data_IF_625142248335
#
_entry.id   IF_625142248335
#
_cell.length_a   1.000
_cell.length_b   1.000
_cell.length_c   1.000
_cell.angle_alpha   90.00
_cell.angle_beta   90.00
_cell.angle_gamma   90.00
#
_symmetry.space_group_name_H-M   'P 1'
#
loop_
_entity.id
_entity.type
_entity.pdbx_description
1 polymer ?
#
# COMPACT_ATOMS: atom_id res chain seq x y z
N UNK A 1 30.31 23.32 -46.27
CA UNK A 1 28.56 23.39 -45.71
C UNK A 1 28.55 22.98 -44.65
N UNK A 2 29.23 23.60 -43.30
CA UNK A 2 29.79 23.58 -41.96
C UNK A 2 28.33 22.95 -41.32
N UNK A 3 28.36 22.09 -41.02
CA UNK A 3 27.38 21.53 -39.45
C UNK A 3 27.43 21.74 -38.32
N UNK A 4 26.62 22.31 -37.84
CA UNK A 4 26.85 22.91 -36.32
C UNK A 4 26.67 22.01 -35.43
N UNK A 5 27.41 21.42 -34.17
CA UNK A 5 27.43 21.09 -32.94
C UNK A 5 26.81 22.05 -31.90
N UNK A 6 25.70 21.25 -31.72
CA UNK A 6 25.10 21.74 -30.52
C UNK A 6 25.58 21.65 -28.97
N UNK A 7 26.39 22.38 -28.87
CA UNK A 7 26.60 22.53 -27.17
C UNK A 7 25.32 22.57 -26.31
N UNK A 8 25.12 21.49 -25.26
CA UNK A 8 24.25 21.73 -24.50
C UNK A 8 24.59 20.74 -23.05
N UNK A 9 25.55 22.15 -22.65
CA UNK A 9 25.58 22.45 -21.53
C UNK A 9 24.33 23.54 -21.12
N UNK A 10 24.06 22.81 -19.97
CA UNK A 10 22.43 24.06 -19.15
C UNK A 10 22.74 23.93 -17.81
N UNK A 11 23.77 24.97 -17.15
CA UNK A 11 23.82 25.18 -16.06
C UNK A 11 22.08 25.14 -14.85
N UNK A 12 20.66 25.77 -16.10
CA UNK A 12 19.78 26.46 -15.83
C UNK A 12 19.24 25.43 -15.23
N UNK A 13 18.95 24.16 -15.34
CA UNK A 13 17.86 23.36 -15.06
C UNK A 13 18.27 22.71 -13.44
N UNK A 14 19.33 23.05 -12.79
CA UNK A 14 19.35 22.54 -11.56
C UNK A 14 19.12 23.61 -10.42
N UNK A 15 18.10 25.27 -11.19
CA UNK A 15 18.15 26.20 -10.85
C UNK A 15 16.47 26.27 -10.47
N UNK A 16 15.24 25.14 -11.31
CA UNK A 16 14.27 25.42 -11.68
C UNK A 16 13.75 24.00 -9.97
N UNK A 17 14.69 23.20 -10.00
CA UNK A 17 14.27 22.26 -9.37
C UNK A 17 13.85 22.88 -7.23
N UNK A 18 14.18 24.32 -7.05
CA UNK A 18 14.14 24.82 -5.99
C UNK A 18 13.42 26.02 -5.68
N UNK A 19 12.58 26.10 -6.87
CA UNK A 19 11.39 27.50 -6.89
C UNK A 19 10.03 26.80 -6.25
N UNK A 20 10.32 25.57 -6.23
CA UNK A 20 8.56 24.98 -6.06
C UNK A 20 8.69 24.31 -4.59
N UNK A 21 9.37 23.91 -3.91
CA UNK A 21 9.10 23.51 -2.48
C UNK A 21 8.64 24.84 -0.99
N UNK A 22 7.59 24.56 -0.27
CA UNK A 22 7.22 25.26 0.89
C UNK A 22 8.94 25.32 1.60
N UNK A 23 9.18 26.58 2.29
CA UNK A 23 9.92 26.73 3.16
C UNK A 23 10.26 25.53 4.66
N UNK A 24 9.33 24.58 4.39
CA UNK A 24 9.29 23.53 5.55
C UNK A 24 9.99 22.17 5.20
N UNK A 25 10.56 22.04 3.98
CA UNK A 25 10.69 20.69 3.70
C UNK A 25 12.04 20.33 2.96
N UNK A 26 13.10 20.02 3.49
CA UNK A 26 13.97 19.60 3.13
C UNK A 26 14.79 18.25 2.89
N UNK A 27 14.15 17.42 1.90
CA UNK A 27 14.74 16.47 1.40
C UNK A 27 16.57 16.06 1.50
N UNK A 28 16.88 15.68 1.88
CA UNK A 28 18.23 14.78 1.59
C UNK A 28 18.08 14.13 0.18
N UNK A 29 18.86 14.86 -0.78
CA UNK A 29 18.95 13.81 -1.85
C UNK A 29 20.15 13.05 -2.28
N UNK A 30 19.76 11.61 -2.28
CA UNK A 30 21.17 10.83 -3.01
C UNK A 30 21.00 10.87 -4.43
N UNK A 31 22.17 11.20 -5.07
CA UNK A 31 22.42 11.12 -6.27
C UNK A 31 23.16 9.15 -6.39
N UNK A 32 22.29 8.79 -7.20
CA UNK A 32 22.84 7.06 -7.54
C UNK A 32 23.14 7.32 -9.45
N UNK A 33 23.88 7.14 -9.53
CA UNK A 33 24.18 6.85 -10.90
C UNK A 33 23.52 5.64 -11.35
N UNK A 34 22.23 5.48 -12.35
CA UNK A 34 22.33 4.36 -12.65
C UNK A 34 22.00 4.44 -14.52
N UNK A 35 23.25 4.84 -14.93
CA UNK A 35 23.47 4.79 -16.38
C UNK A 35 23.65 6.01 -16.62
N UNK A 36 24.37 6.53 -17.94
CA UNK A 36 24.94 7.88 -18.19
C UNK A 36 24.10 8.59 -18.89
N UNK A 37 22.80 8.46 -18.96
CA UNK A 37 21.78 9.36 -19.29
C UNK A 37 20.32 9.64 -19.00
N UNK A 38 20.28 9.06 -17.20
CA UNK A 38 19.30 9.58 -16.32
C UNK A 38 19.54 9.37 -15.35
N UNK A 39 19.25 10.77 -14.87
CA UNK A 39 19.72 11.36 -13.43
C UNK A 39 18.72 11.20 -12.32
N UNK A 40 18.18 10.02 -12.00
CA UNK A 40 16.85 10.03 -11.10
C UNK A 40 17.01 10.69 -9.71
N UNK A 41 16.60 11.61 -9.18
CA UNK A 41 16.73 12.36 -8.03
C UNK A 41 15.47 11.97 -7.42
N UNK A 42 16.01 10.76 -6.83
CA UNK A 42 15.35 9.85 -5.52
C UNK A 42 15.02 10.73 -4.32
N UNK A 43 14.15 10.98 -3.92
CA UNK A 43 13.70 11.57 -2.55
C UNK A 43 14.09 10.45 -1.31
N UNK A 44 14.97 10.67 -1.02
CA UNK A 44 15.56 9.33 0.08
C UNK A 44 14.48 9.78 1.46
N UNK A 45 13.61 9.03 1.55
CA UNK A 45 12.01 9.15 2.82
C UNK A 45 13.45 8.82 3.91
N UNK A 46 13.77 10.13 4.49
CA UNK A 46 14.68 10.25 5.75
C UNK A 46 14.46 8.76 6.79
N UNK A 47 15.17 8.38 7.14
CA UNK A 47 14.71 7.33 8.17
C UNK A 47 14.01 7.82 9.39
N UNK A 48 13.86 9.21 9.78
CA UNK A 48 12.88 10.08 10.97
C UNK A 48 11.14 9.54 10.37
N UNK A 49 10.88 9.93 9.77
CA UNK A 49 9.49 9.83 9.09
C UNK A 49 8.68 8.44 9.81
N UNK A 50 7.98 8.64 10.91
CA UNK A 50 7.39 7.45 11.52
C UNK A 50 5.97 7.13 10.73
N UNK A 51 6.00 5.61 10.39
CA UNK A 51 5.36 4.86 9.52
C UNK A 51 4.08 4.62 10.77
N UNK A 52 3.42 4.47 10.32
CA UNK A 52 1.98 3.69 11.31
C UNK A 52 1.23 2.66 10.21
N UNK A 53 1.59 0.97 11.25
CA UNK A 53 0.91 0.24 10.14
C UNK A 53 -0.47 -0.18 11.11
N UNK A 54 -1.59 -0.42 10.55
CA UNK A 54 -2.69 -0.69 10.90
C UNK A 54 -3.26 -1.78 10.70
N UNK A 55 -3.58 -2.59 11.89
CA UNK A 55 -3.82 -4.34 11.49
C UNK A 55 -2.58 -4.94 11.97
N UNK A 56 -1.63 -4.03 12.74
CA UNK A 56 -0.31 -5.22 12.62
C UNK A 56 0.40 -6.25 13.37
N UNK A 57 -1.01 -6.58 14.12
CA UNK A 57 -1.07 -7.88 14.78
C UNK A 57 -1.24 -8.93 14.10
N UNK A 58 -2.18 -8.70 12.46
CA UNK A 58 -2.97 -9.69 11.70
C UNK A 58 -1.75 -10.40 10.70
N UNK A 59 -2.20 -11.02 10.06
CA UNK A 59 -1.53 -11.85 8.99
C UNK A 59 -0.91 -11.45 7.83
N UNK A 60 -1.11 -10.06 7.13
CA UNK A 60 -0.38 -9.46 6.28
C UNK A 60 0.55 -8.39 7.72
N UNK A 61 -0.38 -7.66 8.15
CA UNK A 61 -0.03 -6.72 9.11
C UNK A 61 1.83 -6.76 9.91
N UNK A 62 1.88 -7.72 10.40
CA UNK A 62 2.84 -8.44 11.11
C UNK A 62 4.03 -8.96 10.10
N UNK A 63 3.66 -9.32 8.46
CA UNK A 63 4.44 -9.38 7.36
C UNK A 63 5.47 -7.86 7.03
N UNK A 64 4.61 -7.24 7.10
CA UNK A 64 4.54 -5.70 6.64
C UNK A 64 5.46 -5.02 7.47
N UNK A 65 5.26 -5.15 8.45
CA UNK A 65 5.66 -4.22 10.42
C UNK A 65 6.98 -4.74 10.45
N UNK A 66 7.18 -6.45 10.29
CA UNK A 66 8.45 -6.52 10.84
C UNK A 66 9.71 -6.32 9.27
N UNK A 67 8.93 -6.56 8.00
CA UNK A 67 9.50 -5.92 6.91
C UNK A 67 10.22 -5.18 7.16
N UNK A 68 9.69 -3.80 7.25
CA UNK A 68 9.70 -2.46 7.25
C UNK A 68 10.85 -2.19 8.49
N UNK A 69 10.30 -2.73 9.57
CA UNK A 69 11.61 -2.42 10.80
C UNK A 69 12.60 -3.25 10.41
N UNK A 70 12.84 -4.66 9.83
CA UNK A 70 14.50 -4.81 9.27
C UNK A 70 15.57 -3.73 8.37
N UNK A 71 14.45 -2.97 7.57
CA UNK A 71 14.79 -2.10 6.88
C UNK A 71 15.22 -0.67 7.15
N UNK A 72 15.29 -0.63 8.32
CA UNK A 72 15.51 0.45 9.63
C UNK A 72 14.36 1.56 9.80
N UNK A 73 13.35 1.52 9.04
CA UNK A 73 12.41 2.04 9.37
C UNK A 73 12.14 2.59 10.62
N UNK A 74 11.04 3.84 11.28
CA UNK A 74 10.63 3.51 12.30
C UNK A 74 9.01 3.66 12.03
N UNK A 75 8.58 2.22 12.79
CA UNK A 75 7.52 1.67 12.66
C UNK A 75 6.62 1.72 13.73
N UNK A 76 5.54 2.21 13.60
CA UNK A 76 4.62 2.23 14.73
C UNK A 76 3.19 1.14 14.66
N UNK A 77 2.88 0.33 15.64
CA UNK A 77 1.52 -0.90 15.07
C UNK A 77 0.45 -0.23 16.26
N UNK A 78 -0.53 -0.25 15.34
CA UNK A 78 -1.74 -0.07 15.78
C UNK A 78 -2.64 -1.42 15.41
N UNK A 79 -3.27 -2.04 16.59
CA UNK A 79 -3.94 -2.99 16.26
C UNK A 79 -5.07 -3.48 17.91
N UNK A 80 -6.31 -3.51 17.84
CA UNK A 80 -7.36 -3.91 18.79
C UNK A 80 -5.97 -4.93 20.15
N UNK A 81 -5.44 -6.03 18.90
CA UNK A 81 -4.30 -7.05 19.80
C UNK A 81 -3.69 -6.11 20.55
N UNK A 82 -2.63 -7.37 21.55
CA UNK A 82 -1.49 -6.14 22.53
C UNK A 82 -0.53 -6.74 21.13
N UNK A 83 1.01 -6.01 21.31
CA UNK A 83 2.31 -6.66 20.64
C UNK A 83 2.43 -7.95 20.30
N UNK A 84 2.33 -8.55 19.63
CA UNK A 84 2.78 -9.84 19.65
C UNK A 84 4.26 -10.34 19.63
N UNK A 85 4.82 -9.42 19.30
CA UNK A 85 6.41 -9.53 20.00
C UNK A 85 6.80 -9.11 21.38
N UNK A 86 7.83 -10.28 21.82
CA UNK A 86 8.29 -9.78 23.59
C UNK A 86 9.28 -8.65 23.31
N UNK A 87 10.34 -8.09 22.34
CA UNK A 87 10.93 -7.01 22.53
C UNK A 87 9.85 -5.47 22.22
N UNK A 88 10.32 -5.03 23.23
CA UNK A 88 9.47 -3.40 23.18
C UNK A 88 9.70 -2.24 22.01
N UNK A 89 8.29 -2.65 20.94
CA UNK A 89 8.16 -2.04 20.04
C UNK A 89 7.29 -0.61 20.54
N UNK A 90 7.29 0.20 19.19
CA UNK A 90 6.36 1.61 19.05
C UNK A 90 4.86 0.74 18.64
N UNK A 91 4.02 0.67 19.65
CA UNK A 91 2.79 -0.17 19.45
C UNK A 91 1.96 0.88 20.46
N UNK A 92 0.25 1.26 19.11
CA UNK A 92 -0.70 1.44 20.32
C UNK A 92 -1.95 0.36 20.25
N UNK A 93 -2.33 -0.07 21.32
CA UNK A 93 -3.44 -0.91 21.12
C UNK A 93 -4.84 -0.30 21.52
N UNK A 94 -5.32 -0.24 20.21
CA UNK A 94 -6.69 0.41 20.18
C UNK A 94 -7.57 -0.06 19.35
N UNK A 95 -8.71 0.27 19.00
CA UNK A 95 -9.77 0.14 18.02
C UNK A 95 -9.97 1.08 16.86
N UNK A 96 -10.35 0.68 15.69
CA UNK A 96 -10.79 1.80 14.78
C UNK A 96 -11.98 2.72 15.25
N UNK A 97 -12.62 1.83 15.53
CA UNK A 97 -14.12 2.71 16.03
C UNK A 97 -14.09 3.21 16.67
N UNK A 98 -13.11 3.70 17.59
CA UNK A 98 -12.41 4.59 18.47
C UNK A 98 -11.99 5.59 17.90
N UNK A 99 -12.56 6.84 17.39
CA UNK A 99 -11.73 8.19 16.99
C UNK A 99 -10.34 8.59 17.78
N UNK A 100 -11.05 8.47 19.40
CA UNK A 100 -9.67 9.12 20.27
C UNK A 100 -8.08 8.15 19.96
N UNK A 101 -8.37 6.54 19.47
CA UNK A 101 -7.38 5.69 19.49
C UNK A 101 -6.56 6.23 18.43
N UNK A 102 -7.39 6.21 17.03
CA UNK A 102 -6.98 7.13 15.85
C UNK A 102 -5.92 7.83 16.01
N UNK A 103 -6.63 8.58 16.53
CA UNK A 103 -5.72 10.20 17.05
C UNK A 103 -3.97 9.64 18.17
N UNK A 104 -4.55 9.00 18.72
CA UNK A 104 -3.28 8.59 20.01
C UNK A 104 -2.21 7.82 19.02
N UNK A 105 -2.90 7.19 17.83
CA UNK A 105 -1.92 6.29 17.34
C UNK A 105 -1.35 6.72 15.73
N UNK A 106 -1.91 7.99 15.59
CA UNK A 106 -1.52 8.78 14.64
C UNK A 106 -0.47 10.35 15.30
N UNK A 107 -0.33 10.18 16.72
CA UNK A 107 0.69 11.67 16.78
C UNK A 107 1.90 11.23 16.52
N UNK A 108 2.35 12.43 15.49
CA UNK A 108 3.50 11.95 14.79
C UNK A 108 3.80 11.09 13.93
N UNK A 109 3.29 10.76 12.98
CA UNK A 109 2.84 9.77 12.10
C UNK A 109 2.87 10.73 10.71
N UNK A 110 3.82 9.88 9.92
CA UNK A 110 4.16 11.22 8.50
C UNK A 110 3.22 10.22 7.03
N UNK A 111 3.10 8.71 7.69
CA UNK A 111 2.83 7.71 6.85
C UNK A 111 2.21 6.61 7.58
N UNK A 112 0.62 6.12 6.38
CA UNK A 112 0.04 5.26 7.36
C UNK A 112 -0.08 3.83 6.42
N UNK A 113 0.32 3.08 6.56
CA UNK A 113 -0.33 1.51 6.15
C UNK A 113 -1.71 1.08 6.45
N UNK A 114 -2.77 0.96 5.82
CA UNK A 114 -3.93 0.91 6.51
C UNK A 114 -4.14 -0.78 6.03
N UNK A 115 -3.94 -1.82 6.52
CA UNK A 115 -4.20 -3.04 6.30
C UNK A 115 -5.49 -3.62 7.72
N UNK A 116 -5.87 -3.12 8.58
CA UNK A 116 -7.07 -2.99 9.63
C UNK A 116 -8.58 -2.99 8.61
N UNK A 117 -8.75 -4.10 8.90
CA UNK A 117 -10.09 -4.18 8.27
C UNK A 117 -11.09 -6.00 8.97
N UNK A 118 -12.25 -6.36 9.16
CA UNK A 118 -12.74 -6.97 9.04
C UNK A 118 -12.78 -7.88 7.50
N UNK A 119 -11.97 -8.31 7.62
CA UNK A 119 -11.90 -9.52 6.10
C UNK A 119 -12.87 -10.07 5.35
N UNK A 120 -12.90 -10.26 4.46
CA UNK A 120 -14.36 -11.21 3.87
C UNK A 120 -15.61 -10.86 3.91
N UNK A 121 -16.79 -11.46 3.80
CA UNK A 121 -18.04 -11.33 4.12
C UNK A 121 -18.40 -11.73 5.18
N UNK A 122 -18.76 -10.66 5.67
CA UNK A 122 -19.35 -10.99 7.51
C UNK A 122 -20.69 -10.39 7.54
N UNK A 123 -21.31 -10.30 8.86
CA UNK A 123 -22.40 -9.34 9.27
C UNK A 123 -22.40 -7.90 8.81
N UNK A 124 -22.94 -6.87 7.77
CA UNK A 124 -22.69 -5.99 7.56
C UNK A 124 -23.00 -4.94 9.06
N UNK A 125 -23.87 -4.90 9.77
CA UNK A 125 -23.92 -4.22 10.12
C UNK A 125 -23.40 -4.15 11.62
N UNK A 126 -22.67 -5.66 12.21
CA UNK A 126 -21.75 -5.64 13.59
C UNK A 126 -20.65 -5.50 13.03
N UNK A 127 -20.15 -6.04 12.04
CA UNK A 127 -18.60 -6.24 11.84
C UNK A 127 -18.31 -5.33 10.62
N UNK A 128 -18.59 -5.43 9.56
CA UNK A 128 -18.24 -4.42 8.04
C UNK A 128 -18.26 -3.47 8.21
N UNK A 129 -19.32 -2.91 8.91
CA UNK A 129 -19.79 -1.47 8.81
C UNK A 129 -18.78 -0.41 10.00
N UNK A 130 -18.61 -1.25 11.09
CA UNK A 130 -18.21 -0.64 11.98
C UNK A 130 -16.63 -0.47 11.97
N UNK A 131 -16.30 -1.40 11.61
CA UNK A 131 -14.78 -1.17 11.22
C UNK A 131 -14.51 -0.58 9.85
N UNK A 132 -15.02 -1.17 8.84
CA UNK A 132 -14.63 -0.75 7.63
C UNK A 132 -15.17 0.32 7.02
N UNK A 133 -15.99 0.86 7.48
CA UNK A 133 -16.57 2.35 7.38
C UNK A 133 -16.25 3.34 7.94
N UNK A 134 -16.98 2.91 9.38
CA UNK A 134 -16.81 4.07 10.70
C UNK A 134 -15.32 4.12 10.80
N UNK A 135 -15.04 3.15 11.16
CA UNK A 135 -12.95 2.89 11.34
C UNK A 135 -12.15 3.95 10.31
N UNK A 136 -12.57 3.33 9.18
CA UNK A 136 -11.83 4.33 8.36
C UNK A 136 -11.82 5.13 8.39
N UNK A 137 -12.91 5.90 8.63
CA UNK A 137 -13.60 7.46 8.67
C UNK A 137 -13.05 8.16 9.35
N UNK A 138 -12.85 7.70 10.66
CA UNK A 138 -12.11 8.12 12.03
C UNK A 138 -10.47 7.38 11.67
N UNK A 139 -10.35 6.74 11.01
CA UNK A 139 -8.62 6.97 11.13
C UNK A 139 -8.45 8.25 9.37
N UNK A 140 -9.23 8.48 8.58
CA UNK A 140 -9.04 9.56 7.61
C UNK A 140 -9.23 10.99 8.47
N UNK A 141 -10.02 11.28 9.14
CA UNK A 141 -10.13 12.43 10.18
C UNK A 141 -9.12 12.17 10.97
N UNK A 142 -8.48 11.50 12.06
CA UNK A 142 -7.42 11.56 12.37
C UNK A 142 -6.39 12.17 11.79
N UNK A 143 -5.61 11.19 10.16
CA UNK A 143 -4.65 11.29 9.75
C UNK A 143 -4.71 12.75 9.05
N UNK A 144 -5.65 13.51 8.60
CA UNK A 144 -5.97 14.77 8.03
C UNK A 144 -5.27 15.99 9.12
N UNK A 145 -5.86 16.14 10.72
CA UNK A 145 -5.73 16.29 11.51
C UNK A 145 -4.27 16.08 12.08
N UNK A 146 -3.76 14.94 11.79
CA UNK A 146 -2.12 14.87 12.69
C UNK A 146 -1.50 15.23 11.58
N UNK A 147 -1.47 15.43 10.01
CA UNK A 147 -0.66 16.04 9.18
C UNK A 147 -0.21 14.85 8.61
N UNK A 148 -0.66 14.16 8.50
CA UNK A 148 -0.21 12.47 7.76
C UNK A 148 -0.22 13.17 6.09
N UNK A 149 1.13 12.68 5.38
CA UNK A 149 0.98 13.34 4.31
C UNK A 149 1.17 12.19 3.14
N UNK A 150 1.26 11.04 3.49
CA UNK A 150 0.85 9.47 3.09
C UNK A 150 -0.07 8.46 3.39
N UNK A 151 -0.69 7.96 2.84
CA UNK A 151 -1.65 6.92 2.93
C UNK A 151 -1.89 5.96 2.02
N UNK A 152 -0.93 4.36 2.41
CA UNK A 152 -1.61 3.30 1.44
C UNK A 152 -2.03 2.73 2.42
N UNK A 153 -3.16 2.52 1.72
CA UNK A 153 -4.88 1.59 1.81
C UNK A 153 -5.02 0.43 1.13
N UNK A 154 -5.38 -0.91 1.63
CA UNK A 154 -5.38 -1.96 1.26
C UNK A 154 -7.49 -2.08 0.58
N UNK A 155 -6.98 -2.36 -0.39
CA UNK A 155 -8.40 -2.44 -1.31
C UNK A 155 -8.21 -4.53 -1.47
N UNK A 156 -9.14 -4.97 -2.42
CA UNK A 156 -8.63 -6.18 -2.66
C UNK A 156 -9.44 -6.63 -3.68
N UNK A 157 -8.69 -7.51 -5.20
CA UNK A 157 -9.20 -7.70 -6.38
C UNK A 157 -10.50 -7.73 -5.91
N UNK A 158 -11.58 -8.37 -5.35
CA UNK A 158 -13.35 -8.76 -5.62
C UNK A 158 -13.79 -7.25 -5.43
N UNK A 159 -13.60 -6.27 -5.78
CA UNK A 159 -13.68 -5.43 -6.44
C UNK A 159 -13.70 -4.88 -7.64
N UNK A 160 -13.09 -5.94 -8.37
CA UNK A 160 -13.42 -6.01 -9.99
C UNK A 160 -13.59 -7.47 -10.06
N UNK A 161 -14.82 -7.88 -9.81
CA UNK A 161 -15.26 -9.61 -9.25
C UNK A 161 -15.19 -10.09 -10.87
N UNK A 162 -16.20 -9.21 -11.40
CA UNK A 162 -16.70 -9.74 -12.87
C UNK A 162 -15.29 -9.58 -13.83
N UNK A 163 -14.57 -8.39 -14.07
CA UNK A 163 -13.43 -9.00 -15.03
C UNK A 163 -12.40 -9.30 -14.76
N UNK A 164 -12.22 -9.95 -13.08
CA UNK A 164 -11.22 -10.95 -12.56
C UNK A 164 -11.49 -12.75 -12.98
N UNK A 165 -13.10 -12.50 -13.02
CA UNK A 165 -13.44 -14.14 -13.66
C UNK A 165 -13.62 -14.31 -14.99
N UNK A 166 -14.05 -13.24 -15.44
CA UNK A 166 -14.51 -13.11 -17.15
C UNK A 166 -13.64 -12.78 -18.17
N UNK A 167 -12.89 -11.93 -17.74
CA UNK A 167 -11.77 -11.41 -18.53
C UNK A 167 -12.57 -9.98 -19.34
N UNK A 168 -12.19 -9.33 -20.23
CA UNK A 168 -10.57 -9.72 -20.61
C UNK A 168 -9.70 -9.25 -19.39
N UNK A 169 -8.65 -10.24 -19.74
CA UNK A 169 -7.12 -10.36 -18.88
C UNK A 169 -6.24 -9.83 -19.31
N UNK A 170 -5.27 -9.17 -19.07
CA UNK A 170 -4.83 -8.81 -17.50
C UNK A 170 -6.27 -7.61 -16.77
N UNK A 171 -6.85 -7.74 -15.69
CA UNK A 171 -7.52 -6.65 -15.52
C UNK A 171 -6.33 -5.55 -15.01
N UNK A 172 -6.62 -4.27 -15.35
CA UNK A 172 -5.86 -2.94 -14.76
C UNK A 172 -6.75 -2.23 -13.57
N UNK A 173 -5.86 -1.50 -13.84
CA UNK A 173 -6.40 -1.28 -11.85
C UNK A 173 -7.32 -0.32 -12.30
N UNK A 174 -7.63 0.29 -13.28
CA UNK A 174 -8.33 1.65 -13.25
C UNK A 174 -9.89 0.95 -14.29
N UNK A 175 -10.04 0.25 -14.04
CA UNK A 175 -11.35 -0.63 -14.41
C UNK A 175 -12.09 -0.17 -13.48
N UNK A 176 -13.64 -0.15 -13.93
CA UNK A 176 -14.72 0.30 -13.18
C UNK A 176 -14.50 -0.88 -11.80
N UNK A 177 -15.44 -0.60 -10.81
CA UNK A 177 -15.84 -1.94 -9.53
C UNK A 177 -16.94 -2.97 -10.04
N UNK A 178 -16.92 -3.62 -9.73
CA UNK A 178 -18.11 -4.48 -9.83
C UNK A 178 -17.65 -5.62 -8.55
N UNK A 179 -18.25 -4.66 -7.94
CA UNK A 179 -18.05 -5.62 -5.98
C UNK A 179 -18.76 -7.24 -5.80
N UNK A 180 -18.05 -7.88 -5.68
CA UNK A 180 -18.50 -9.78 -5.52
C UNK A 180 -19.49 -9.38 -3.86
N UNK A 181 -19.19 -8.74 -3.14
CA UNK A 181 -19.99 -8.62 -1.97
C UNK A 181 -19.98 -7.62 -1.19
N UNK A 182 -20.32 -7.52 0.44
CA UNK A 182 -20.93 -6.56 0.73
C UNK A 182 -19.40 -6.32 1.41
N UNK A 183 -18.53 -6.85 1.63
CA UNK A 183 -17.15 -6.60 1.77
C UNK A 183 -16.13 -6.21 0.69
N UNK A 184 -16.80 -6.24 -0.55
CA UNK A 184 -15.88 -5.89 -1.38
C UNK A 184 -16.82 -4.57 -1.95
N UNK A 185 -17.85 -3.85 -1.52
CA UNK A 185 -18.20 -2.81 -1.62
C UNK A 185 -17.88 -1.78 -0.53
N UNK A 186 -17.48 -1.99 0.76
CA UNK A 186 -16.71 -1.62 1.74
C UNK A 186 -15.41 -1.27 1.34
N UNK A 187 -14.80 -1.82 0.34
CA UNK A 187 -13.44 -1.64 -0.30
C UNK A 187 -13.66 -0.66 -1.31
N UNK A 188 -14.73 -0.53 -2.48
CA UNK A 188 -15.21 0.45 -2.78
C UNK A 188 -15.16 1.81 -2.25
N UNK A 189 -15.79 1.68 -1.14
CA UNK A 189 -16.38 3.20 -0.19
C UNK A 189 -14.43 3.96 0.19
N UNK A 190 -13.93 2.33 0.63
CA UNK A 190 -12.08 3.10 0.59
C UNK A 190 -11.42 3.42 -0.41
N UNK A 191 -11.70 2.99 -1.76
CA UNK A 191 -11.13 3.66 -2.93
C UNK A 191 -11.72 5.04 -3.01
N UNK A 192 -12.65 5.58 -3.25
CA UNK A 192 -13.78 6.73 -3.18
C UNK A 192 -13.21 7.15 -2.19
N UNK A 193 -13.06 7.03 -0.87
CA UNK A 193 -12.51 8.15 0.46
C UNK A 193 -11.11 8.93 0.27
N UNK A 194 -10.61 7.14 -0.22
CA UNK A 194 -9.24 7.95 -0.97
C UNK A 194 -8.97 9.05 -2.14
N UNK A 195 -9.68 8.99 -2.67
CA UNK A 195 -9.77 10.03 -3.97
C UNK A 195 -9.61 11.25 -3.40
N UNK A 196 -10.75 11.25 -2.65
CA UNK A 196 -11.56 12.84 -1.53
C UNK A 196 -10.44 13.21 -0.54
N UNK A 197 -9.44 12.32 -0.11
CA UNK A 197 -8.42 12.95 0.91
C UNK A 197 -7.37 13.43 -0.34
N UNK A 198 -6.72 12.80 -1.39
CA UNK A 198 -6.32 13.38 -1.89
C UNK A 198 -6.86 14.62 -3.05
N UNK A 199 -7.95 14.15 -3.79
CA UNK A 199 -8.16 15.58 -3.94
C UNK A 199 -8.59 17.09 -3.39
N UNK A 200 -9.06 17.05 -2.07
CA UNK A 200 -9.74 17.98 -1.16
C UNK A 200 -8.72 18.15 -0.18
N UNK A 201 -7.82 17.18 0.15
CA UNK A 201 -7.00 17.52 1.34
C UNK A 201 -5.05 17.51 0.89
N UNK A 202 -5.01 16.97 -0.30
CA UNK A 202 -3.48 17.20 -0.59
C UNK A 202 -3.19 16.06 -0.39
N UNK A 203 -3.44 14.91 0.38
CA UNK A 203 -2.28 13.20 0.55
C UNK A 203 -2.17 12.78 -0.90
N UNK A 204 -1.11 12.80 -0.53
CA UNK A 204 -0.56 11.10 -1.15
C UNK A 204 -1.67 9.96 -0.98
N UNK A 205 -2.06 9.26 -2.06
CA UNK A 205 -2.82 7.97 -1.56
C UNK A 205 -2.73 6.67 -2.81
N UNK A 206 -2.70 6.05 -1.98
CA UNK A 206 -2.12 4.89 -2.51
C UNK A 206 -3.27 3.93 -2.16
N UNK A 207 -4.40 3.29 -3.18
CA UNK A 207 -5.40 2.16 -3.18
C UNK A 207 -4.86 1.06 -3.86
N UNK A 208 -4.10 -0.11 -2.97
CA UNK A 208 -3.95 -1.78 -3.38
C UNK A 208 -4.73 -2.46 -3.40
N UNK A 209 -5.20 -3.02 -4.64
CA UNK A 209 -5.83 -4.38 -4.59
C UNK A 209 -5.14 -5.46 -4.35
N UNK A 210 -5.20 -5.59 -3.30
CA UNK A 210 -4.53 -7.13 -2.77
C UNK A 210 -5.42 -8.22 -3.67
N UNK A 211 -4.21 -9.08 -4.18
CA UNK A 211 -4.92 -10.54 -4.71
C UNK A 211 -4.95 -11.27 -3.50
N UNK A 212 -4.82 -12.76 -3.40
CA UNK A 212 -5.38 -13.53 -2.28
C UNK A 212 -4.21 -13.84 -1.63
N UNK A 213 -4.50 -13.43 -0.22
CA UNK A 213 -3.41 -13.37 0.84
C UNK A 213 -3.70 -14.56 1.65
N UNK A 214 -3.37 -15.38 1.88
CA UNK A 214 -3.75 -17.09 3.10
C UNK A 214 -3.50 -16.61 4.51
N UNK A 215 -4.69 -16.79 5.22
CA UNK A 215 -4.72 -16.09 6.52
C UNK A 215 -4.48 -17.33 7.69
N UNK A 216 -4.95 -18.64 7.28
CA UNK A 216 -4.72 -19.48 7.89
C UNK A 216 -4.66 -20.88 7.37
N UNK A 217 -3.93 -21.89 7.65
CA UNK A 217 -3.65 -23.23 6.79
C UNK A 217 -5.34 -23.56 5.78
N UNK A 218 -6.09 -23.69 6.22
CA UNK A 218 -7.45 -23.63 5.77
C UNK A 218 -7.90 -23.01 4.70
N UNK A 219 -7.72 -21.93 4.96
CA UNK A 219 -7.84 -20.26 3.54
C UNK A 219 -6.74 -20.91 2.60
N UNK A 220 -5.63 -20.94 2.72
CA UNK A 220 -4.06 -21.85 1.92
C UNK A 220 -5.00 -23.21 1.29
N UNK A 221 -5.41 -23.85 2.14
CA UNK A 221 -5.97 -24.50 0.98
C UNK A 221 -7.17 -24.65 0.29
N UNK A 222 -8.06 -23.49 0.51
CA UNK A 222 -9.17 -22.99 -0.09
C UNK A 222 -8.92 -22.23 -1.54
N UNK A 223 -7.76 -21.45 -1.44
CA UNK A 223 -7.00 -20.51 -2.56
C UNK A 223 -6.28 -21.93 -3.26
N UNK A 224 -5.98 -22.60 -2.70
CA UNK A 224 -5.38 -23.89 -3.23
C UNK A 224 -5.91 -24.70 -4.33
N UNK A 225 -7.61 -24.86 -3.78
CA UNK A 225 -8.27 -25.52 -4.55
C UNK A 225 -9.12 -24.57 -5.93
N UNK A 226 -8.87 -23.16 -5.74
CA UNK A 226 -9.36 -22.35 -6.75
C UNK A 226 -8.36 -21.63 -7.99
N UNK A 227 -8.28 -22.25 -9.05
CA UNK A 227 -7.62 -21.92 -9.74
C UNK A 227 -7.56 -20.35 -9.97
N UNK A 228 -8.41 -19.60 -9.79
CA UNK A 228 -8.36 -17.75 -10.11
C UNK A 228 -7.53 -17.44 -9.02
N UNK A 229 -7.70 -17.81 -7.37
CA UNK A 229 -7.30 -17.26 -6.18
C UNK A 229 -5.83 -17.57 -6.61
N UNK A 230 -5.28 -19.06 -6.99
CA UNK A 230 -4.10 -19.24 -7.15
C UNK A 230 -3.60 -18.62 -8.13
N UNK A 231 -4.20 -17.87 -9.12
CA UNK A 231 -3.68 -16.76 -10.13
C UNK A 231 -3.01 -15.61 -9.55
N UNK A 232 -3.96 -15.01 -8.85
CA UNK A 232 -3.80 -14.28 -7.74
C UNK A 232 -3.25 -14.25 -6.70
N UNK A 233 -2.31 -15.01 -6.19
CA UNK A 233 -2.04 -15.20 -5.17
C UNK A 233 -0.97 -14.03 -4.73
N UNK A 234 -0.66 -13.82 -3.47
CA UNK A 234 0.21 -12.54 -3.26
C UNK A 234 0.94 -13.12 -2.13
N UNK A 235 2.13 -13.61 -2.39
CA UNK A 235 3.32 -13.84 -1.27
C UNK A 235 3.99 -12.90 0.21
N UNK A 236 3.96 -13.70 1.23
CA UNK A 236 4.19 -12.43 2.05
C UNK A 236 5.52 -11.97 1.85
N UNK A 237 6.59 -12.55 0.58
CA UNK A 237 7.68 -11.74 0.19
C UNK A 237 7.20 -10.63 -0.59
N UNK A 238 6.55 -10.90 -1.31
CA UNK A 238 5.84 -10.10 -2.66
C UNK A 238 5.56 -8.85 -2.12
N UNK A 239 4.63 -9.09 -0.54
CA UNK A 239 3.65 -8.41 -0.09
C UNK A 239 4.42 -7.35 0.79
N UNK A 240 5.71 -7.84 1.25
CA UNK A 240 7.18 -7.34 1.98
C UNK A 240 7.32 -6.17 1.03
N UNK A 241 7.92 -6.76 0.02
CA UNK A 241 8.68 -5.85 -1.24
C UNK A 241 7.61 -4.78 -1.59
N UNK A 242 6.38 -4.78 -1.97
CA UNK A 242 5.38 -3.73 -2.14
C UNK A 242 5.38 -2.77 -1.60
N UNK A 243 5.08 -3.09 -0.02
CA UNK A 243 4.51 -1.71 0.80
C UNK A 243 6.31 -1.63 0.96
N UNK A 244 7.27 -1.93 0.60
CA UNK A 244 8.60 -1.32 1.21
C UNK A 244 8.86 -0.14 0.07
N UNK A 245 8.49 -0.84 -1.07
CA UNK A 245 8.76 -0.10 -2.65
C UNK A 245 7.89 0.87 -2.49
N UNK A 246 6.70 0.89 -2.77
CA UNK A 246 5.35 1.98 -2.07
C UNK A 246 5.70 3.10 -1.15
N UNK A 247 6.28 2.68 -0.32
CA UNK A 247 6.73 3.70 0.91
C UNK A 247 8.31 4.63 0.73
N UNK A 248 9.35 4.11 -0.24
CA UNK A 248 10.26 4.75 -0.35
C UNK A 248 10.24 4.88 -1.69
N UNK A 249 9.99 5.08 -3.11
CA UNK A 249 9.61 5.40 -3.85
C UNK A 249 8.70 6.91 -3.93
N UNK A 250 9.38 7.79 -5.09
CA UNK A 250 8.42 9.05 -4.99
C UNK A 250 7.17 8.88 -5.93
N UNK A 251 6.16 9.17 -5.19
CA UNK A 251 4.69 9.59 -6.23
C UNK A 251 4.18 10.86 -5.42
N UNK A 252 2.74 10.94 -6.33
CA UNK A 252 2.12 11.91 -5.49
C UNK A 252 0.72 11.59 -5.93
N UNK A 253 -0.41 12.10 -5.53
CA UNK A 253 -1.75 11.91 -5.42
C UNK A 253 -2.57 11.07 -5.25
N UNK A 254 -3.61 10.31 -6.19
CA UNK A 254 -4.13 9.19 -5.88
C UNK A 254 -3.46 8.51 -7.14
N UNK A 255 -3.59 7.23 -6.77
CA UNK A 255 -2.99 6.07 -7.38
C UNK A 255 -4.03 4.59 -6.62
N UNK A 256 -4.34 3.92 -7.37
CA UNK A 256 -4.65 2.66 -7.45
C UNK A 256 -3.96 1.85 -8.14
N UNK A 257 -3.61 0.57 -7.62
CA UNK A 257 -2.83 -0.44 -8.42
C UNK A 257 -2.92 -1.81 -7.65
N UNK A 258 -3.21 -2.86 -8.54
CA UNK A 258 -3.33 -4.29 -8.40
C UNK A 258 -1.89 -4.89 -7.75
N UNK A 259 -1.95 -5.26 -6.82
CA UNK A 259 -0.93 -6.24 -5.99
C UNK A 259 -0.74 -7.39 -5.96
N UNK A 260 -0.36 -8.29 -6.55
CA UNK A 260 -0.06 -10.15 -6.37
C UNK A 260 1.40 -10.85 -6.73
N UNK A 261 1.34 -11.88 -6.31
CA UNK A 261 2.88 -12.50 -6.95
C UNK A 261 2.40 -12.88 -8.48
N UNK A 262 3.80 -13.62 -9.26
CA UNK A 262 3.64 -13.99 -10.71
C UNK A 262 2.68 -15.37 -10.45
N UNK A 263 1.86 -15.17 -11.46
CA UNK A 263 0.71 -16.11 -11.85
C UNK A 263 1.06 -17.04 -12.18
N UNK A 264 0.21 -18.44 -11.71
CA UNK A 264 0.18 -19.72 -11.88
C UNK A 264 0.40 -20.30 -13.71
N UNK A 265 -0.94 -19.64 -14.23
CA UNK A 265 -1.77 -20.38 -14.92
C UNK A 265 -1.38 -19.22 -16.20
N UNK A 266 -2.52 -17.91 -15.60
CA UNK A 266 -3.35 -16.74 -16.32
C UNK A 266 -2.88 -15.36 -15.65
N UNK A 267 -2.23 -14.62 -16.24
CA UNK A 267 -2.23 -12.89 -15.62
C UNK A 267 -3.25 -12.44 -15.47
N UNK A 268 -4.05 -12.52 -14.05
CA UNK A 268 -5.69 -12.10 -14.78
C UNK A 268 -5.41 -10.65 -13.64
N UNK A 269 -4.85 -10.07 -13.16
CA UNK A 269 -4.43 -9.00 -12.67
C UNK A 269 -3.02 -8.09 -13.36
N UNK A 270 -3.89 -6.96 -13.80
CA UNK A 270 -2.25 -6.54 -14.60
C UNK A 270 -1.20 -5.90 -13.21
N UNK A 271 -0.34 -5.76 -13.43
CA UNK A 271 0.70 -5.80 -12.46
C UNK A 271 1.51 -4.19 -13.49
N UNK A 272 1.41 -4.09 -14.87
CA UNK A 272 2.09 -3.03 -15.05
C UNK A 272 2.30 -1.35 -14.50
N UNK A 273 1.12 -0.81 -13.80
CA UNK A 273 1.24 0.16 -13.50
C UNK A 273 1.78 0.26 -12.08
N UNK A 274 2.23 -0.96 -11.15
CA UNK A 274 2.74 -1.06 -9.97
C UNK A 274 4.36 -1.11 -10.77
N UNK A 275 4.75 -1.55 -11.73
CA UNK A 275 6.15 -1.85 -12.18
C UNK A 275 6.10 -0.44 -12.83
N UNK A 276 5.53 0.11 -13.68
CA UNK A 276 5.99 1.38 -13.73
C UNK A 276 6.01 2.92 -12.74
N UNK A 277 5.26 2.75 -11.74
CA UNK A 277 5.22 3.62 -10.97
C UNK A 277 6.32 3.37 -9.87
N UNK A 278 6.23 2.23 -9.28
CA UNK A 278 7.12 1.63 -8.05
C UNK A 278 8.45 0.76 -8.37
N UNK A 279 8.73 -0.10 -9.48
CA UNK A 279 9.42 -0.78 -10.30
C UNK A 279 9.23 -2.15 -9.64
N UNK A 280 7.83 -2.48 -9.34
CA UNK A 280 7.52 -3.80 -8.36
C UNK A 280 7.83 -4.90 -9.54
N UNK A 281 8.34 -5.21 -8.93
CA UNK A 281 8.70 -6.73 -9.95
C UNK A 281 8.40 -8.14 -9.11
N UNK A 282 7.29 -9.17 -8.99
CA UNK A 282 7.15 -10.10 -8.15
C UNK A 282 8.15 -11.13 -8.34
N UNK A 283 8.53 -12.09 -7.30
CA UNK A 283 9.35 -12.62 -7.31
C UNK A 283 8.56 -14.46 -6.97
N UNK A 284 7.70 -14.11 -6.42
CA UNK A 284 7.31 -15.62 -6.28
C UNK A 284 5.77 -15.83 -6.81
N UNK A 285 5.36 -17.00 -6.41
CA UNK A 285 4.23 -17.77 -6.71
C UNK A 285 3.56 -18.66 -6.45
N UNK A 286 2.42 -18.97 -6.51
CA UNK A 286 1.62 -20.24 -5.62
C UNK A 286 2.16 -21.16 -5.72
N UNK A 287 2.21 -21.83 -4.74
CA UNK A 287 2.65 -21.55 -3.13
C UNK A 287 3.62 -21.45 -2.18
N UNK A 288 4.53 -20.24 -3.02
CA UNK A 288 5.64 -19.83 -2.22
C UNK A 288 5.83 -19.47 -0.81
N UNK A 289 6.17 -19.64 0.33
CA UNK A 289 5.65 -19.07 1.49
C UNK A 289 4.91 -18.90 1.91
N UNK A 290 3.85 -19.76 1.81
CA UNK A 290 2.64 -19.58 2.43
C UNK A 290 2.27 -19.23 3.79
N UNK A 291 3.26 -20.32 4.60
CA UNK A 291 3.41 -20.24 5.83
C UNK A 291 3.43 -18.99 7.05
N UNK A 292 4.70 -18.36 5.89
CA UNK A 292 5.02 -17.14 6.74
C UNK A 292 4.06 -16.43 7.00
N UNK A 293 2.43 -16.09 6.51
CA UNK A 293 1.28 -15.42 6.97
C UNK A 293 1.12 -16.20 8.56
N UNK A 294 1.32 -16.86 9.19
CA UNK A 294 0.89 -17.52 10.56
C UNK A 294 1.76 -17.84 11.51
N UNK A 295 2.88 -18.26 10.79
CA UNK A 295 4.48 -18.72 11.43
C UNK A 295 4.83 -17.90 12.47
#
# INVERSE_FOLDING_TARGET
MEGARADFARPDLIRFCWAVIPSLWRPSFYLRELDRDRLICLPVMLPQTTILVTGAAGALGRVVFASLQREGYRVRGFDRLCCPWSDPMDWVTGALQSAQDCQRALQGVGIVIHLAAVPDDAPFESDLMPSNILGLHYLLEAAKESGVQRILMASTGQVVWEPLNHGPWPVRAHVASSPLSWYALTKVFAEEAGKVMARDFGMDVMMVRLGACPRSPEHAQQIGADPIARDVYFSPGDLAQFFKLAVSMPWQGFHCLNAASRPLDQERLSLGEAKDLLGYEPVDQWPDAVEAYWS
#
